data_IF_587621714592
#
_entry.id   IF_587621714592
#
_cell.length_a   1.000
_cell.length_b   1.000
_cell.length_c   1.000
_cell.angle_alpha   90.00
_cell.angle_beta   90.00
_cell.angle_gamma   90.00
#
_symmetry.space_group_name_H-M   'P 1'
#
loop_
_entity.id
_entity.type
_entity.pdbx_description
1 polymer ?
#
# COMPACT_ATOMS: atom_id res chain seq x y z
N UNK A 1 -20.67 -23.05 -11.41
CA UNK A 1 -18.84 -22.69 -11.27
C UNK A 1 -18.78 -21.89 -12.27
N UNK A 2 -18.10 -20.33 -11.49
CA UNK A 2 -17.74 -19.33 -13.05
C UNK A 2 -16.38 -19.68 -13.09
N UNK A 3 -15.97 -19.58 -14.29
CA UNK A 3 -14.27 -19.73 -14.19
C UNK A 3 -13.72 -19.06 -13.73
N UNK A 4 -12.70 -19.57 -12.56
CA UNK A 4 -11.85 -18.27 -11.97
C UNK A 4 -11.05 -17.90 -13.39
N UNK A 5 -11.23 -16.32 -13.33
CA UNK A 5 -10.52 -15.94 -14.53
C UNK A 5 -9.38 -15.15 -14.43
N UNK A 6 -8.16 -16.18 -14.46
CA UNK A 6 -6.80 -15.29 -14.27
C UNK A 6 -6.52 -14.61 -15.10
N UNK A 7 -6.29 -12.85 -14.72
CA UNK A 7 -5.32 -12.51 -15.39
C UNK A 7 -3.34 -12.70 -15.61
N UNK A 8 -3.32 -12.69 -17.15
CA UNK A 8 -2.05 -13.69 -17.19
C UNK A 8 -0.69 -12.82 -15.92
N UNK A 9 -0.03 -13.91 -15.55
CA UNK A 9 0.37 -14.04 -14.21
C UNK A 9 1.82 -13.26 -14.15
N UNK A 10 2.38 -12.45 -15.59
CA UNK A 10 3.05 -10.82 -15.33
C UNK A 10 2.45 -9.68 -15.13
N UNK A 11 1.00 -9.45 -14.74
CA UNK A 11 0.66 -8.25 -14.15
C UNK A 11 0.03 -8.04 -13.11
N UNK A 12 0.11 -9.32 -12.13
CA UNK A 12 -0.06 -9.76 -10.84
C UNK A 12 1.02 -9.33 -10.05
N UNK A 13 2.33 -9.71 -10.70
CA UNK A 13 3.47 -9.69 -9.58
C UNK A 13 3.57 -7.71 -9.13
N UNK A 14 3.15 -6.79 -10.12
CA UNK A 14 3.54 -5.21 -9.59
C UNK A 14 2.29 -4.58 -8.55
N UNK A 15 1.04 -5.65 -8.22
CA UNK A 15 0.01 -5.20 -8.14
C UNK A 15 -0.46 -5.60 -6.81
N UNK A 16 0.03 -6.50 -6.70
CA UNK A 16 -0.10 -7.53 -5.28
C UNK A 16 0.73 -6.80 -4.03
N UNK A 17 1.63 -6.00 -3.86
CA UNK A 17 2.80 -5.99 -3.10
C UNK A 17 2.71 -4.06 -2.39
N UNK A 18 1.63 -4.04 -1.97
CA UNK A 18 1.83 -2.80 -1.13
C UNK A 18 2.96 -2.42 -0.39
N UNK A 19 4.26 -2.31 -0.55
CA UNK A 19 5.39 -2.32 -0.34
C UNK A 19 5.55 -3.31 1.37
N UNK A 20 5.60 -4.42 0.66
CA UNK A 20 6.37 -5.43 2.40
C UNK A 20 8.35 -4.76 3.04
N UNK A 21 8.73 -4.44 2.11
CA UNK A 21 9.98 -4.35 2.03
C UNK A 21 10.86 -3.63 3.50
N UNK A 22 10.50 -2.62 3.77
CA UNK A 22 10.75 -1.37 4.57
C UNK A 22 11.03 -2.00 6.39
N UNK A 23 10.70 -3.26 6.62
CA UNK A 23 9.80 -3.19 8.25
C UNK A 23 10.87 -4.29 9.22
N UNK A 24 11.71 -5.17 8.24
CA UNK A 24 12.22 -5.67 9.15
C UNK A 24 13.84 -4.71 10.37
N UNK A 25 13.54 -3.79 10.34
CA UNK A 25 14.45 -2.44 10.45
C UNK A 25 14.21 -2.06 12.06
N UNK A 26 12.63 -1.41 11.62
CA UNK A 26 11.92 -0.49 12.85
C UNK A 26 12.42 -1.47 14.63
N UNK A 27 12.29 -2.75 14.32
CA UNK A 27 12.17 -3.46 15.71
C UNK A 27 13.59 -3.54 16.42
N UNK A 28 14.50 -3.39 15.65
CA UNK A 28 15.82 -3.64 16.35
C UNK A 28 16.29 -1.99 16.60
N UNK A 29 15.88 -1.62 15.85
CA UNK A 29 16.78 0.39 16.59
C UNK A 29 15.51 0.61 17.32
N UNK A 30 15.00 1.09 17.37
CA UNK A 30 13.32 1.73 18.11
C UNK A 30 13.56 0.67 19.48
N UNK A 31 13.37 -0.60 19.50
CA UNK A 31 12.78 -1.33 20.54
C UNK A 31 14.59 -0.77 21.90
N UNK A 32 15.90 -0.62 21.74
CA UNK A 32 16.20 -0.51 22.43
C UNK A 32 16.44 0.57 22.77
N UNK A 33 16.16 2.11 22.35
CA UNK A 33 16.41 3.22 22.15
C UNK A 33 15.36 4.58 22.51
N UNK A 34 14.32 3.53 22.01
CA UNK A 34 12.97 4.29 22.17
C UNK A 34 12.91 5.35 20.96
N UNK A 35 11.81 5.09 19.88
CA UNK A 35 11.48 6.69 18.72
C UNK A 35 11.57 7.81 19.67
N UNK A 36 12.48 9.16 19.44
CA UNK A 36 12.03 10.44 19.90
C UNK A 36 10.67 10.60 19.90
N UNK A 37 10.36 11.83 20.83
CA UNK A 37 8.69 12.04 20.48
C UNK A 37 8.31 12.27 19.63
N UNK A 38 9.02 13.40 18.40
CA UNK A 38 8.36 13.91 17.32
C UNK A 38 8.59 12.58 16.08
N UNK A 39 9.03 11.36 16.15
CA UNK A 39 9.24 10.19 15.60
C UNK A 39 8.11 9.06 15.74
N UNK A 40 7.58 9.11 17.18
CA UNK A 40 6.29 8.02 17.62
C UNK A 40 5.14 8.03 16.64
N UNK A 41 4.68 9.44 16.52
CA UNK A 41 3.41 9.46 15.45
C UNK A 41 3.62 8.78 13.76
N UNK A 42 5.30 8.65 13.21
CA UNK A 42 5.13 8.32 12.32
C UNK A 42 5.99 7.14 12.28
N UNK A 43 6.49 6.43 13.23
CA UNK A 43 6.83 4.53 13.79
C UNK A 43 5.09 4.47 13.78
N UNK A 44 3.89 4.75 14.41
CA UNK A 44 2.78 4.09 14.54
C UNK A 44 1.80 4.17 13.23
N UNK A 45 2.52 5.11 12.10
CA UNK A 45 1.96 5.80 10.71
C UNK A 45 2.71 4.00 10.02
N UNK A 46 4.03 4.00 10.03
CA UNK A 46 4.49 2.91 9.42
C UNK A 46 4.55 1.20 9.90
N UNK A 47 4.15 1.31 11.64
CA UNK A 47 3.60 -0.09 12.01
C UNK A 47 2.09 -0.12 11.23
N UNK A 48 1.64 0.74 11.37
CA UNK A 48 0.30 0.36 10.57
C UNK A 48 0.07 0.47 9.17
N UNK A 49 0.93 0.82 8.76
CA UNK A 49 1.05 0.36 6.92
C UNK A 49 1.77 -0.96 7.10
N UNK A 50 2.60 -1.66 7.94
CA UNK A 50 3.23 -2.55 7.42
C UNK A 50 2.36 -3.60 7.73
N UNK A 51 1.19 -3.49 8.86
CA UNK A 51 0.41 -4.66 9.36
C UNK A 51 -0.84 -4.49 8.84
N UNK A 52 -1.05 -3.82 7.93
CA UNK A 52 -2.26 -3.74 6.78
C UNK A 52 -1.47 -4.20 5.43
N UNK A 53 -0.83 -3.79 4.96
CA UNK A 53 -0.33 -4.72 4.00
C UNK A 53 0.03 -6.11 3.81
N UNK A 54 0.70 -6.46 5.07
CA UNK A 54 0.48 -8.15 5.60
C UNK A 54 -0.76 -8.60 5.51
N UNK A 55 -1.61 -8.03 6.06
CA UNK A 55 -3.31 -8.75 6.26
C UNK A 55 -3.87 -8.64 4.80
N UNK A 56 -3.75 -7.67 3.92
CA UNK A 56 -4.14 -7.71 2.47
C UNK A 56 -3.13 -8.63 1.58
N UNK A 57 -1.91 -8.91 1.82
CA UNK A 57 -1.29 -9.73 1.12
C UNK A 57 -1.67 -11.00 1.55
N UNK A 58 -2.44 -11.53 3.08
CA UNK A 58 -2.53 -12.62 3.52
C UNK A 58 -3.85 -12.86 2.62
N UNK A 59 -4.99 -12.03 2.84
CA UNK A 59 -6.07 -12.23 2.15
C UNK A 59 -6.02 -12.48 1.31
N UNK A 60 -5.13 -12.06 -0.06
CA UNK A 60 -4.99 -12.58 -1.45
C UNK A 60 -4.13 -13.61 -1.53
N UNK A 61 -4.52 -14.11 -0.94
CA UNK A 61 -4.15 -16.27 -0.97
C UNK A 61 -4.29 -16.46 -2.27
N UNK A 62 -3.19 -17.48 -2.70
CA UNK A 62 -3.15 -18.01 -4.36
C UNK A 62 -2.96 -16.01 -5.20
N UNK A 63 -1.22 -15.94 -5.12
CA UNK A 63 -1.57 -14.85 -5.96
C UNK A 63 -1.60 -14.77 -7.27
N UNK A 64 -2.85 -15.14 -7.47
CA UNK A 64 -3.60 -14.98 -9.28
C UNK A 64 -5.44 -14.15 -9.07
N UNK A 65 -5.65 -14.27 -7.69
CA UNK A 65 -7.33 -13.37 -7.57
C UNK A 65 -7.26 -12.22 -7.70
N UNK A 66 -7.87 -11.08 -8.38
CA UNK A 66 -8.05 -9.97 -8.22
C UNK A 66 -8.75 -9.22 -6.63
N UNK A 67 -8.12 -8.42 -6.24
CA UNK A 67 -9.46 -7.36 -5.25
C UNK A 67 -10.67 -7.72 -5.29
N UNK A 68 -11.40 -8.27 -4.51
CA UNK A 68 -12.95 -8.28 -5.03
C UNK A 68 -13.92 -6.84 -4.38
N UNK A 69 -14.97 -7.14 -4.84
CA UNK A 69 -15.88 -6.08 -4.26
C UNK A 69 -15.85 -5.75 -2.51
N UNK A 70 -15.61 -7.49 -2.25
CA UNK A 70 -15.44 -7.72 -0.62
C UNK A 70 -13.89 -7.08 -0.40
N UNK A 71 -13.21 -6.68 -0.99
CA UNK A 71 -12.05 -6.45 -0.02
C UNK A 71 -11.83 -5.00 -0.53
N UNK A 72 -13.12 -3.98 -1.00
CA UNK A 72 -13.12 -2.77 -1.10
C UNK A 72 -12.80 -1.91 0.47
N UNK A 73 -13.68 -2.68 1.49
CA UNK A 73 -14.10 -1.94 2.78
C UNK A 73 -12.35 -2.53 3.70
N UNK A 74 -11.50 -3.52 3.41
CA UNK A 74 -10.31 -3.28 3.76
C UNK A 74 -9.60 -2.85 3.32
N UNK A 75 -9.02 -2.36 1.80
CA UNK A 75 -8.35 -1.40 1.54
C UNK A 75 -9.14 0.15 1.76
N UNK A 76 -10.22 0.67 1.70
CA UNK A 76 -10.61 1.78 2.16
C UNK A 76 -10.43 1.72 3.71
N UNK A 77 -10.13 1.25 4.50
CA UNK A 77 -9.94 1.30 6.03
C UNK A 77 -8.40 1.47 6.18
N UNK A 78 -7.35 1.08 5.49
CA UNK A 78 -6.13 0.96 5.16
C UNK A 78 -5.76 2.30 4.76
N UNK A 79 -6.32 2.69 3.50
CA UNK A 79 -6.32 4.43 3.25
C UNK A 79 -7.05 5.06 4.32
N UNK A 80 -7.82 4.96 4.81
CA UNK A 80 -8.79 5.72 5.96
C UNK A 80 -7.48 6.14 7.55
N UNK A 81 -7.25 5.00 7.76
CA UNK A 81 -6.04 4.38 8.95
C UNK A 81 -4.51 5.35 8.58
N UNK A 82 -4.35 5.54 7.45
CA UNK A 82 -3.15 6.17 6.88
C UNK A 82 -3.22 7.63 6.99
N UNK A 83 -4.59 7.92 6.43
CA UNK A 83 -5.21 9.45 6.51
C UNK A 83 -4.84 9.73 8.20
N UNK A 84 -5.86 8.88 9.41
CA UNK A 84 -5.84 9.59 10.51
C UNK A 84 -4.44 9.35 11.46
N UNK A 85 -3.65 8.38 10.91
CA UNK A 85 -2.34 8.56 11.45
C UNK A 85 -1.36 9.82 10.92
N UNK A 86 -1.57 10.16 9.45
CA UNK A 86 -0.82 11.34 8.88
C UNK A 86 -0.99 12.44 9.51
N UNK A 87 -2.16 12.77 10.00
CA UNK A 87 -2.92 13.55 10.67
C UNK A 87 -1.97 14.07 11.98
N UNK A 88 -1.49 13.05 12.51
CA UNK A 88 -0.83 12.90 14.54
C UNK A 88 0.77 13.61 14.26
N UNK A 89 0.74 13.50 12.94
CA UNK A 89 2.62 13.60 12.57
C UNK A 89 2.16 15.66 12.17
N UNK A 90 2.77 16.28 13.92
CA UNK A 90 2.92 17.69 13.49
C UNK A 90 4.11 18.04 13.01
N UNK A 91 5.54 17.31 12.81
CA UNK A 91 6.70 17.94 12.59
C UNK A 91 6.35 18.28 10.93
N UNK A 92 7.12 19.76 10.76
CA UNK A 92 6.89 20.42 9.25
C UNK A 92 7.44 19.57 8.22
N UNK A 93 9.12 19.01 8.57
CA UNK A 93 9.54 18.48 7.82
C UNK A 93 8.97 16.90 7.41
N UNK A 94 7.98 15.80 8.26
CA UNK A 94 7.57 14.68 8.39
C UNK A 94 5.73 14.84 7.70
N UNK A 95 5.27 15.86 8.37
CA UNK A 95 3.95 16.17 7.64
C UNK A 95 4.01 15.95 6.30
N UNK A 96 4.33 16.62 5.57
CA UNK A 96 4.12 16.86 4.33
C UNK A 96 4.51 15.41 3.60
N UNK A 97 4.96 14.52 3.71
CA UNK A 97 5.51 13.45 3.98
C UNK A 97 4.32 11.99 3.85
N UNK A 98 4.18 12.57 5.15
CA UNK A 98 3.30 11.70 5.29
C UNK A 98 1.40 11.50 4.59
N UNK A 99 1.45 13.06 4.90
CA UNK A 99 -0.08 13.25 4.24
C UNK A 99 0.40 12.83 2.49
N UNK A 100 1.04 13.12 1.80
CA UNK A 100 1.02 12.71 0.85
C UNK A 100 0.94 10.95 0.58
N UNK A 101 1.51 10.12 1.03
CA UNK A 101 2.00 8.93 1.69
C UNK A 101 -0.13 8.43 1.55
N UNK A 102 -0.89 8.91 2.67
CA UNK A 102 -2.12 8.75 2.78
C UNK A 102 -2.69 9.63 1.48
N UNK A 103 -2.89 10.53 0.90
CA UNK A 103 -3.10 10.74 -0.25
C UNK A 103 -2.62 9.68 -1.17
N UNK A 104 -2.09 8.99 -1.00
CA UNK A 104 -1.37 8.37 -2.72
C UNK A 104 -1.98 6.41 -2.04
N UNK A 105 -2.33 6.28 -0.55
CA UNK A 105 -3.15 5.21 -0.60
C UNK A 105 -4.38 5.34 -1.29
N UNK A 106 -4.95 6.69 -0.90
CA UNK A 106 -6.37 6.79 -0.85
C UNK A 106 -6.46 6.93 -2.81
N UNK A 107 -5.89 6.87 -3.78
CA UNK A 107 -5.82 7.14 -5.05
C UNK A 107 -5.57 5.60 -5.53
N UNK A 108 -4.58 5.05 -5.01
CA UNK A 108 -4.53 3.62 -4.93
C UNK A 108 -5.87 2.49 -5.07
N UNK A 109 -6.30 3.01 -3.61
CA UNK A 109 -8.18 2.64 -3.39
C UNK A 109 -9.01 2.54 -4.42
N UNK A 110 -8.78 4.33 -4.63
CA UNK A 110 -10.04 4.06 -5.98
C UNK A 110 -9.92 4.11 -7.28
N UNK A 111 -8.64 3.30 -7.85
CA UNK A 111 -8.26 2.72 -9.26
C UNK A 111 -8.66 1.27 -9.09
N UNK A 112 -8.99 0.97 -7.96
CA UNK A 112 -9.59 -0.62 -7.60
C UNK A 112 -11.02 -1.27 -8.28
N UNK A 113 -11.94 -0.57 -8.85
CA UNK A 113 -13.15 -0.34 -9.26
C UNK A 113 -12.78 -0.95 -10.76
N UNK A 114 -12.21 0.22 -11.49
CA UNK A 114 -11.17 0.44 -12.89
C UNK A 114 -10.48 -0.71 -13.25
N UNK A 115 -9.62 -1.42 -12.04
CA UNK A 115 -8.72 -2.31 -12.65
C UNK A 115 -9.82 -4.03 -12.59
N UNK A 116 -10.66 -3.57 -11.78
CA UNK A 116 -11.87 -5.09 -11.90
C UNK A 116 -12.47 -4.98 -13.05
N UNK A 117 -12.85 -3.83 -13.40
CA UNK A 117 -13.38 -3.36 -14.81
C UNK A 117 -12.39 -3.89 -16.27
N UNK A 118 -11.63 -3.00 -16.19
CA UNK A 118 -10.39 -3.94 -17.08
C UNK A 118 -9.81 -5.12 -16.90
N UNK A 119 -9.93 -5.90 -16.10
CA UNK A 119 -9.41 -7.32 -16.25
C UNK A 119 -10.80 -8.14 -16.50
N UNK A 120 -12.20 -7.75 -16.53
CA UNK A 120 -13.24 -8.56 -17.11
C UNK A 120 -13.22 -8.46 -18.34
N UNK A 121 -13.20 -7.67 -19.25
CA UNK A 121 -12.85 -7.37 -20.25
C UNK A 121 -11.48 -7.37 -21.29
N UNK A 122 -10.39 -7.63 -20.43
CA UNK A 122 -9.18 -8.21 -20.93
C UNK A 122 -9.16 -9.55 -21.51
N UNK A 123 -8.44 -9.63 -22.79
CA UNK A 123 -8.57 -10.68 -23.59
C UNK A 123 -6.68 -11.28 -23.72
N UNK A 124 -6.60 -12.26 -23.52
CA UNK A 124 -5.07 -12.90 -23.72
C UNK A 124 -4.25 -12.39 -24.88
N UNK A 125 -3.37 -11.46 -24.17
CA UNK A 125 -2.24 -11.22 -25.30
C UNK A 125 -2.29 -9.57 -25.91
N UNK A 126 -3.47 -9.23 -25.03
CA UNK A 126 -3.92 -7.44 -25.40
C UNK A 126 -2.80 -7.14 -24.63
N UNK A 127 -2.61 -5.68 -24.75
CA UNK A 127 -1.93 -4.69 -23.95
C UNK A 127 -2.15 -5.02 -22.73
N UNK A 128 -1.05 -4.34 -22.39
CA UNK A 128 -1.77 -3.63 -20.32
C UNK A 128 -2.67 -2.49 -20.58
N UNK A 129 -3.64 -2.79 -19.43
CA UNK A 129 -4.28 -1.55 -19.31
C UNK A 129 -3.72 -0.65 -18.74
N UNK A 130 -4.01 0.89 -18.74
CA UNK A 130 -3.28 1.66 -18.28
C UNK A 130 -3.61 2.26 -16.82
N UNK A 131 -4.74 1.49 -16.20
CA UNK A 131 -5.11 1.41 -15.06
C UNK A 131 -4.12 0.30 -14.21
N UNK A 132 -3.40 -0.60 -14.83
CA UNK A 132 -2.38 -1.58 -13.81
C UNK A 132 -1.01 -0.54 -14.17
N UNK A 133 -0.93 0.08 -15.22
CA UNK A 133 0.18 1.33 -15.06
C UNK A 133 0.05 2.39 -14.16
N UNK A 134 -0.98 2.37 -13.72
CA UNK A 134 -0.66 3.80 -12.95
C UNK A 134 -0.87 2.96 -11.40
N UNK A 135 -1.30 1.98 -10.90
CA UNK A 135 -1.70 2.05 -10.19
C UNK A 135 -0.09 1.21 -10.07
N UNK A 136 0.45 0.34 -10.61
CA UNK A 136 1.79 0.47 -10.49
C UNK A 136 2.77 1.77 -9.80
N UNK A 137 2.46 2.46 -10.82
CA UNK A 137 3.05 3.90 -10.34
C UNK A 137 2.72 4.09 -8.70
N UNK A 138 1.90 4.46 -8.54
CA UNK A 138 0.95 4.56 -7.09
C UNK A 138 1.27 3.85 -6.19
N UNK A 139 1.69 2.03 -6.12
CA UNK A 139 2.83 1.87 -5.18
C UNK A 139 3.77 1.88 -5.25
N UNK A 140 4.80 2.73 -6.44
CA UNK A 140 6.32 2.98 -6.41
C UNK A 140 6.48 4.06 -5.64
N UNK A 141 5.51 5.30 -5.85
CA UNK A 141 4.59 6.42 -4.66
C UNK A 141 4.78 6.33 -3.53
N UNK A 142 3.96 5.22 -3.22
CA UNK A 142 3.66 4.79 -1.54
C UNK A 142 4.81 4.23 -1.09
N UNK A 143 5.87 3.34 -1.35
CA UNK A 143 6.81 2.87 -1.37
C UNK A 143 8.18 3.79 -1.36
N UNK A 144 8.23 4.66 -1.98
CA UNK A 144 9.12 5.68 -1.91
C UNK A 144 9.00 6.28 -0.47
N UNK A 145 7.67 7.06 -0.41
CA UNK A 145 7.10 7.76 0.91
C UNK A 145 7.04 7.05 2.29
N UNK A 146 6.99 5.65 1.98
CA UNK A 146 7.36 5.24 3.29
C UNK A 146 8.61 5.13 3.90
N UNK A 147 9.68 4.81 2.38
CA UNK A 147 11.58 4.32 2.65
C UNK A 147 11.79 6.08 3.55
N UNK A 148 11.14 6.85 2.58
CA UNK A 148 11.59 8.51 3.43
C UNK A 148 11.18 8.58 4.84
N UNK A 149 10.48 8.71 5.39
CA UNK A 149 9.90 8.11 6.73
C UNK A 149 10.24 7.57 7.54
N UNK A 150 10.63 6.62 6.81
CA UNK A 150 12.01 5.62 7.74
C UNK A 150 12.89 6.20 7.79
N UNK A 151 13.69 6.57 6.93
CA UNK A 151 15.06 6.90 6.81
C UNK A 151 15.42 8.53 7.79
N UNK A 152 14.39 9.07 7.96
CA UNK A 152 13.92 9.95 8.93
C UNK A 152 14.09 9.88 10.37
N UNK A 153 13.09 8.59 10.64
CA UNK A 153 12.67 8.66 12.35
C UNK A 153 13.31 6.81 12.39
N UNK A 154 13.79 6.17 11.78
CA UNK A 154 14.14 4.76 11.80
C UNK A 154 16.05 4.11 11.85
N UNK A 155 16.59 5.33 11.75
CA UNK A 155 18.07 5.12 11.48
C UNK A 155 18.58 4.47 12.59
#
# INVERSE_FOLDING_TARGET
MAPVRTLDRRWWVAIAAVAVVAVAFVVSEVFFRGPSQECRPVVELLEFNKAQSEQIAAHAGDADTLPTVADDAAYQQWADGLAQRAQQINDPNLSGTAIRLADLASQFVAKLPQMRAAAETHTPGAPTPDVVHDMNFLNARISQETAELTAACVN
#
